data_IF_147569926044
#
_entry.id   IF_147569926044
#
_cell.length_a   1.000
_cell.length_b   1.000
_cell.length_c   1.000
_cell.angle_alpha   90.00
_cell.angle_beta   90.00
_cell.angle_gamma   90.00
#
_symmetry.space_group_name_H-M   'P 1'
#
loop_
_entity.id
_entity.type
_entity.pdbx_description
1 polymer ?
#
# COMPACT_ATOMS: atom_id res chain seq x y z
N UNK A 1 17.46 -4.16 -22.86
CA UNK A 1 16.20 -4.11 -22.06
C UNK A 1 15.92 -3.15 -20.79
N UNK A 2 14.29 -3.32 -21.23
CA UNK A 2 14.11 -1.95 -20.42
C UNK A 2 12.53 -2.14 -19.92
N UNK A 3 11.87 -2.43 -18.76
CA UNK A 3 10.66 -2.25 -18.28
C UNK A 3 10.23 -1.59 -18.52
N UNK A 4 8.85 -0.99 -18.54
CA UNK A 4 7.63 -0.14 -18.71
C UNK A 4 6.28 -1.13 -17.47
N UNK A 5 6.42 0.04 -16.70
CA UNK A 5 5.03 -1.23 -15.39
C UNK A 5 4.44 0.36 -15.03
N UNK A 6 2.82 -0.30 -14.92
CA UNK A 6 1.71 0.05 -14.54
C UNK A 6 1.15 -0.78 -13.61
N UNK A 7 -0.12 -0.34 -13.00
CA UNK A 7 -0.76 -0.96 -12.52
C UNK A 7 -1.49 -2.63 -13.32
N UNK A 8 -1.22 -2.05 -14.18
CA UNK A 8 -2.16 -3.34 -15.14
C UNK A 8 -1.03 -2.63 -16.56
N UNK A 9 -0.91 -3.90 -17.54
CA UNK A 9 -0.93 -3.76 -18.73
C UNK A 9 -1.15 -2.44 -19.70
N UNK A 10 -2.75 -2.58 -19.55
CA UNK A 10 -3.34 -1.70 -19.91
C UNK A 10 -3.07 -0.17 -19.52
N UNK A 11 -2.70 -0.34 -18.24
CA UNK A 11 -2.58 1.40 -18.13
C UNK A 11 -1.41 1.70 -17.89
N UNK A 12 -0.34 0.89 -18.06
CA UNK A 12 0.89 1.31 -18.66
C UNK A 12 0.70 1.54 -20.35
N UNK A 13 0.01 1.36 -21.28
CA UNK A 13 0.10 1.19 -22.72
C UNK A 13 -0.84 2.51 -22.61
N UNK A 14 -1.82 2.52 -21.98
CA UNK A 14 -2.43 4.41 -21.93
C UNK A 14 -1.91 5.34 -21.33
N UNK A 15 -0.81 4.84 -20.40
CA UNK A 15 -0.23 6.13 -19.61
C UNK A 15 1.20 6.30 -20.24
N UNK A 16 1.96 5.18 -21.02
CA UNK A 16 2.90 5.67 -20.98
C UNK A 16 3.22 5.37 -23.21
N UNK A 17 2.74 3.63 -23.74
CA UNK A 17 3.10 3.85 -25.06
C UNK A 17 2.35 4.39 -26.02
N UNK A 18 0.99 4.67 -25.75
CA UNK A 18 -0.08 5.70 -26.43
C UNK A 18 0.46 7.11 -26.48
N UNK A 19 1.14 7.75 -25.64
CA UNK A 19 1.22 8.72 -25.78
C UNK A 19 3.07 9.27 -26.64
N UNK A 20 3.40 8.31 -25.98
CA UNK A 20 4.90 8.17 -26.61
C UNK A 20 4.92 7.53 -28.41
N UNK A 21 4.41 6.93 -28.64
CA UNK A 21 3.60 6.94 -30.35
C UNK A 21 3.58 8.11 -30.74
N UNK A 22 2.39 8.83 -30.23
CA UNK A 22 0.96 9.92 -30.33
C UNK A 22 2.58 10.87 -31.30
N UNK A 23 3.61 11.29 -30.00
CA UNK A 23 4.65 11.91 -30.63
C UNK A 23 5.62 11.78 -32.01
N UNK A 24 4.64 11.98 -32.92
CA UNK A 24 4.99 11.17 -34.44
C UNK A 24 6.91 11.59 -34.16
N UNK A 25 7.36 12.89 -34.01
CA UNK A 25 8.79 13.32 -34.22
C UNK A 25 9.43 12.86 -33.39
N UNK A 26 9.40 11.79 -31.69
CA UNK A 26 9.70 11.25 -31.07
C UNK A 26 9.53 8.99 -31.84
N UNK A 27 8.70 9.33 -32.39
CA UNK A 27 8.29 7.65 -32.65
C UNK A 27 8.81 7.74 -34.38
N UNK A 28 9.45 8.90 -35.27
CA UNK A 28 9.91 8.89 -36.49
C UNK A 28 11.27 8.47 -36.48
N UNK A 29 12.05 9.63 -35.26
CA UNK A 29 13.20 9.23 -34.80
C UNK A 29 14.25 8.07 -34.05
N UNK A 30 13.16 7.65 -33.55
CA UNK A 30 13.60 6.02 -32.96
C UNK A 30 12.72 5.36 -33.63
N UNK A 31 12.09 5.11 -34.75
CA UNK A 31 11.35 4.05 -35.60
C UNK A 31 10.89 3.18 -34.70
N UNK A 32 9.90 3.99 -33.47
CA UNK A 32 8.80 3.06 -32.98
C UNK A 32 8.11 2.19 -33.20
N UNK A 33 7.92 0.76 -32.32
CA UNK A 33 7.23 -0.12 -33.13
C UNK A 33 6.53 -0.60 -31.59
N UNK A 34 5.25 -0.85 -31.44
CA UNK A 34 4.79 -1.93 -30.77
C UNK A 34 4.55 -2.78 -31.15
N UNK A 35 4.79 -3.54 -30.46
CA UNK A 35 3.72 -5.34 -30.61
C UNK A 35 2.94 -5.75 -29.68
N UNK A 36 1.49 -5.50 -29.65
CA UNK A 36 0.73 -6.05 -28.11
C UNK A 36 0.90 -7.04 -28.01
N UNK A 37 0.48 -8.23 -28.72
CA UNK A 37 0.73 -9.57 -28.52
C UNK A 37 1.77 -9.44 -27.67
N UNK A 38 2.83 -9.12 -27.98
CA UNK A 38 3.91 -9.43 -27.05
C UNK A 38 4.02 -8.39 -25.70
N UNK A 39 3.43 -7.14 -25.33
CA UNK A 39 3.72 -6.53 -24.45
C UNK A 39 5.18 -5.45 -24.58
N UNK A 40 5.72 -5.55 -26.28
CA UNK A 40 6.84 -5.19 -26.69
C UNK A 40 6.87 -3.93 -27.24
N UNK A 41 7.43 -2.68 -26.94
CA UNK A 41 7.81 -1.88 -27.71
C UNK A 41 9.23 -1.67 -28.00
N UNK A 42 9.81 -1.45 -28.75
CA UNK A 42 10.94 -1.54 -29.81
C UNK A 42 11.46 0.04 -30.12
N UNK A 43 12.15 0.12 -29.72
CA UNK A 43 13.01 1.58 -30.04
C UNK A 43 14.16 1.12 -31.29
N UNK A 44 14.68 1.73 -32.30
CA UNK A 44 15.70 1.72 -33.15
C UNK A 44 16.35 3.12 -33.43
N UNK A 45 17.86 3.43 -32.77
CA UNK A 45 18.57 4.82 -33.21
C UNK A 45 19.52 4.32 -33.74
N UNK A 46 20.40 5.34 -35.08
CA UNK A 46 21.78 5.00 -35.70
C UNK A 46 22.30 3.33 -35.00
N UNK A 47 21.12 2.38 -35.70
CA UNK A 47 21.67 0.79 -35.70
C UNK A 47 21.81 0.11 -34.49
N UNK A 48 21.44 0.58 -33.15
CA UNK A 48 21.22 0.06 -32.47
C UNK A 48 19.48 -0.03 -31.70
N UNK A 49 19.50 -0.96 -31.39
CA UNK A 49 17.64 -1.62 -30.58
C UNK A 49 18.04 -1.72 -29.41
N UNK A 50 16.60 -0.96 -28.65
CA UNK A 50 16.12 -0.87 -27.42
C UNK A 50 14.75 -1.66 -27.33
N UNK A 51 14.64 -2.87 -26.09
CA UNK A 51 13.56 -3.22 -26.24
C UNK A 51 12.81 -3.25 -24.81
N UNK A 52 11.61 -2.43 -24.78
CA UNK A 52 10.80 -1.92 -23.30
C UNK A 52 9.61 -2.92 -23.21
N UNK A 53 9.38 -3.61 -22.62
CA UNK A 53 8.64 -5.08 -21.96
C UNK A 53 7.50 -4.33 -20.87
N UNK A 54 6.67 -4.07 -21.36
CA UNK A 54 5.36 -3.64 -20.45
C UNK A 54 4.70 -4.57 -19.62
N UNK A 55 4.93 -4.38 -18.28
CA UNK A 55 4.16 -5.14 -17.18
C UNK A 55 3.09 -4.84 -16.25
N UNK A 56 1.84 -5.35 -15.94
CA UNK A 56 0.97 -4.87 -14.95
C UNK A 56 1.79 -5.69 -13.54
N UNK A 57 1.83 -4.46 -12.70
CA UNK A 57 1.69 -4.63 -11.04
C UNK A 57 0.70 -4.68 -10.51
N UNK A 58 0.04 -5.77 -10.62
CA UNK A 58 -1.70 -6.07 -9.98
C UNK A 58 -2.01 -6.52 -9.19
N UNK A 59 -1.32 -7.80 -8.39
CA UNK A 59 -1.14 -8.02 -7.37
C UNK A 59 0.10 -8.86 -7.05
N UNK A 60 0.32 -9.07 -5.40
CA UNK A 60 1.26 -9.65 -4.90
C UNK A 60 1.89 -10.65 -5.54
N UNK A 61 1.80 -11.65 -6.31
CA UNK A 61 2.06 -12.79 -7.72
C UNK A 61 2.78 -11.83 -8.46
N UNK A 62 2.49 -10.64 -8.78
CA UNK A 62 2.90 -10.05 -10.11
C UNK A 62 4.33 -9.97 -10.32
N UNK A 63 5.12 -10.29 -9.59
CA UNK A 63 6.35 -9.69 -9.51
C UNK A 63 7.35 -10.75 -10.33
N UNK A 64 6.58 -12.05 -10.39
CA UNK A 64 6.92 -13.33 -10.99
C UNK A 64 6.79 -13.32 -12.15
N UNK A 65 6.67 -12.05 -12.64
CA UNK A 65 6.45 -11.64 -14.90
C UNK A 65 7.44 -11.29 -14.60
N UNK A 66 8.13 -10.36 -13.87
CA UNK A 66 9.35 -9.79 -14.10
C UNK A 66 10.62 -10.56 -13.63
N UNK A 67 10.63 -11.56 -13.13
CA UNK A 67 11.48 -12.69 -12.80
C UNK A 67 12.64 -13.27 -13.89
N UNK A 68 13.62 -13.49 -13.59
CA UNK A 68 14.73 -13.89 -14.30
C UNK A 68 15.53 -13.02 -15.46
N UNK A 69 14.45 -11.24 -15.83
CA UNK A 69 14.84 -10.60 -16.71
C UNK A 69 16.85 -9.98 -15.68
N UNK A 70 17.37 -9.15 -17.21
CA UNK A 70 18.50 -8.01 -16.59
C UNK A 70 17.47 -7.19 -17.02
N UNK A 71 17.98 -5.85 -16.43
CA UNK A 71 16.88 -4.52 -17.04
C UNK A 71 17.78 -3.79 -16.77
N UNK A 72 18.50 -2.51 -17.88
CA UNK A 72 19.00 -1.61 -17.89
C UNK A 72 18.38 -0.46 -17.46
N UNK A 73 16.96 -0.31 -17.33
CA UNK A 73 16.37 0.28 -17.18
C UNK A 73 14.82 0.29 -16.60
N UNK A 74 13.97 0.82 -15.67
CA UNK A 74 12.38 0.69 -15.45
C UNK A 74 11.94 2.09 -15.12
N UNK A 75 10.69 1.95 -15.51
CA UNK A 75 9.62 3.50 -15.64
C UNK A 75 8.65 2.62 -14.70
N UNK A 76 8.29 2.89 -13.54
CA UNK A 76 7.32 2.10 -13.16
C UNK A 76 6.22 3.95 -12.51
N UNK A 77 4.96 3.92 -13.37
CA UNK A 77 4.16 4.58 -13.58
C UNK A 77 2.96 4.56 -12.31
N UNK A 78 2.59 5.14 -11.51
CA UNK A 78 1.80 5.30 -10.25
C UNK A 78 2.15 4.15 -9.23
N UNK A 79 3.02 3.96 -9.25
CA UNK A 79 4.46 3.08 -7.98
C UNK A 79 3.60 3.11 -7.12
N UNK A 80 2.85 3.87 -6.66
CA UNK A 80 2.27 4.06 -5.29
C UNK A 80 1.34 2.58 -5.35
N UNK A 81 0.69 2.71 -6.27
CA UNK A 81 -0.72 1.49 -6.74
C UNK A 81 -0.54 0.07 -6.89
N UNK A 82 1.05 -0.34 -6.95
CA UNK A 82 1.22 -1.68 -7.11
C UNK A 82 2.02 -1.84 -6.22
N UNK A 83 2.13 -3.38 -5.51
CA UNK A 83 2.42 -4.01 -4.55
C UNK A 83 4.13 -4.13 -4.28
N UNK A 84 4.17 -3.72 -3.10
CA UNK A 84 5.91 -3.77 -2.46
C UNK A 84 6.69 -4.75 -3.57
N UNK A 85 6.36 -6.09 -3.19
CA UNK A 85 6.81 -7.48 -4.20
C UNK A 85 7.17 -7.05 -5.57
N UNK A 86 6.77 -6.55 -6.07
CA UNK A 86 6.85 -6.33 -7.76
C UNK A 86 7.53 -5.50 -7.89
N UNK A 87 7.32 -4.07 -6.79
CA UNK A 87 8.10 -3.13 -7.29
C UNK A 87 9.75 -3.00 -6.71
N UNK A 88 10.37 -4.34 -5.43
CA UNK A 88 11.21 -4.66 -5.26
C UNK A 88 12.07 -5.59 -6.29
N UNK A 89 11.31 -6.31 -6.54
CA UNK A 89 11.61 -7.15 -7.52
C UNK A 89 11.79 -6.88 -8.82
N UNK A 90 11.06 -5.56 -9.33
CA UNK A 90 11.74 -4.74 -10.84
C UNK A 90 12.99 -4.33 -10.07
N UNK A 91 12.97 -3.75 -9.21
CA UNK A 91 14.57 -2.86 -8.86
C UNK A 91 15.75 -3.99 -8.64
N UNK A 92 15.43 -5.53 -8.12
CA UNK A 92 16.38 -6.22 -8.34
C UNK A 92 16.98 -6.39 -9.59
N UNK A 93 16.31 -6.19 -10.71
CA UNK A 93 16.57 -6.56 -12.20
C UNK A 93 17.48 -6.04 -12.34
N UNK A 94 17.91 -4.81 -11.96
CA UNK A 94 18.61 -3.84 -12.53
C UNK A 94 20.13 -3.93 -12.06
N UNK A 95 20.67 -4.26 -10.96
CA UNK A 95 21.68 -4.62 -10.23
C UNK A 95 22.49 -5.27 -10.77
N UNK A 96 22.94 -5.65 -12.08
CA UNK A 96 23.92 -6.34 -12.43
C UNK A 96 24.37 -5.58 -13.91
N UNK A 97 23.56 -4.05 -13.30
CA UNK A 97 24.30 -3.16 -14.86
C UNK A 97 24.16 -1.79 -13.88
N UNK A 98 25.77 -1.35 -14.05
CA UNK A 98 25.80 -0.07 -13.33
C UNK A 98 25.64 0.84 -13.76
N UNK A 99 25.15 1.14 -14.80
CA UNK A 99 24.28 2.72 -14.71
C UNK A 99 22.75 2.59 -15.48
N UNK A 100 22.34 1.62 -14.42
CA UNK A 100 21.04 1.10 -14.82
C UNK A 100 20.16 2.57 -14.44
N UNK A 101 19.17 3.46 -15.06
CA UNK A 101 17.98 4.04 -14.24
C UNK A 101 16.57 3.44 -14.05
N UNK A 102 16.59 4.31 -12.91
CA UNK A 102 15.34 4.57 -12.09
C UNK A 102 14.13 5.51 -12.07
N UNK A 103 13.13 5.36 -12.79
CA UNK A 103 11.92 6.18 -12.41
C UNK A 103 11.04 5.77 -12.37
N UNK A 104 10.52 6.40 -10.84
CA UNK A 104 9.07 6.39 -10.84
C UNK A 104 8.31 7.37 -10.26
N UNK A 105 7.15 7.10 -10.79
CA UNK A 105 6.23 8.52 -10.80
C UNK A 105 4.97 7.96 -9.47
N UNK A 106 4.29 8.27 -9.15
CA UNK A 106 3.33 8.04 -8.19
C UNK A 106 2.28 9.84 -7.82
N UNK A 107 1.29 9.61 -7.59
CA UNK A 107 0.27 10.98 -6.38
C UNK A 107 0.72 10.23 -5.04
N UNK A 108 0.55 11.19 -4.62
CA UNK A 108 0.20 11.06 -3.18
C UNK A 108 -0.65 10.03 -2.58
N UNK A 109 0.25 9.50 -1.85
CA UNK A 109 -1.27 8.24 -0.54
C UNK A 109 -0.92 8.54 0.59
N UNK A 110 -1.37 7.43 1.84
CA UNK A 110 -1.08 7.98 2.90
C UNK A 110 0.41 8.12 3.50
N UNK A 111 0.21 8.58 4.51
CA UNK A 111 2.17 8.93 5.39
C UNK A 111 2.62 7.67 5.39
N UNK A 112 2.09 6.51 5.89
CA UNK A 112 2.26 5.36 6.30
C UNK A 112 2.81 4.34 5.07
N UNK A 113 1.98 4.56 3.78
CA UNK A 113 2.56 3.90 2.72
C UNK A 113 4.07 3.60 2.75
N UNK A 114 4.03 2.11 2.17
CA UNK A 114 5.61 2.22 2.38
C UNK A 114 6.60 2.64 1.13
N UNK A 115 6.13 2.96 0.42
CA UNK A 115 7.00 3.86 -0.76
C UNK A 115 7.19 5.10 -0.13
N UNK A 116 6.50 6.16 0.13
CA UNK A 116 6.39 6.90 1.14
C UNK A 116 7.80 6.71 1.92
N UNK A 117 7.54 6.29 3.09
CA UNK A 117 8.47 6.00 4.04
C UNK A 117 9.98 5.47 3.53
N UNK A 118 9.78 4.32 2.56
CA UNK A 118 11.53 3.54 2.18
C UNK A 118 12.00 5.01 1.10
N UNK A 119 11.52 5.16 0.25
CA UNK A 119 11.62 5.71 -0.78
C UNK A 119 11.70 7.43 -0.91
N UNK A 120 10.73 8.03 -0.89
CA UNK A 120 10.45 9.67 -0.86
C UNK A 120 10.89 9.63 0.64
N UNK A 121 10.77 9.49 1.90
CA UNK A 121 11.41 9.89 2.99
C UNK A 121 12.70 9.66 2.97
N UNK A 122 13.80 8.73 2.52
CA UNK A 122 14.91 8.38 2.46
C UNK A 122 15.78 8.97 0.88
N UNK A 123 15.14 9.83 0.49
CA UNK A 123 15.27 9.61 -1.23
C UNK A 123 17.47 10.19 -1.06
N UNK A 124 17.47 10.78 -0.11
CA UNK A 124 18.97 11.46 -0.11
C UNK A 124 19.81 10.78 0.57
N UNK A 125 19.50 9.73 1.70
CA UNK A 125 20.28 8.72 1.97
C UNK A 125 19.82 7.13 0.66
N UNK A 126 19.17 7.32 -0.27
CA UNK A 126 19.93 6.40 -1.46
C UNK A 126 19.93 7.27 -2.86
N UNK A 127 20.32 8.22 -2.67
CA UNK A 127 20.95 9.06 -3.82
C UNK A 127 19.88 9.10 -4.75
N UNK A 128 18.58 9.37 -4.48
CA UNK A 128 17.63 9.11 -5.14
C UNK A 128 17.02 10.68 -5.55
N UNK A 129 17.05 11.31 -6.42
CA UNK A 129 16.78 12.70 -7.06
C UNK A 129 15.02 12.82 -7.11
N UNK A 130 14.27 13.56 -6.19
CA UNK A 130 13.31 13.79 -5.98
C UNK A 130 12.76 14.97 -6.79
N UNK A 131 11.52 15.06 -7.43
CA UNK A 131 10.83 16.04 -7.86
C UNK A 131 9.62 15.98 -7.68
N UNK A 132 9.12 17.16 -7.39
CA UNK A 132 7.60 17.47 -7.09
C UNK A 132 6.94 18.14 -7.75
N UNK A 133 5.68 17.98 -7.99
CA UNK A 133 5.04 18.58 -8.98
C UNK A 133 3.70 19.13 -8.57
N UNK A 134 3.10 20.40 -8.80
CA UNK A 134 2.00 20.67 -8.27
C UNK A 134 1.30 20.92 -9.70
N UNK A 135 -0.01 21.01 -9.57
CA UNK A 135 -1.22 21.26 -10.72
C UNK A 135 -0.98 22.72 -11.52
N UNK A 136 0.01 23.56 -10.61
CA UNK A 136 0.18 24.92 -11.55
C UNK A 136 1.35 24.30 -12.13
N UNK A 137 2.39 23.73 -11.99
CA UNK A 137 3.29 23.25 -12.69
C UNK A 137 3.42 22.98 -14.17
N UNK A 138 2.02 22.62 -14.07
CA UNK A 138 2.21 22.33 -15.62
C UNK A 138 1.35 23.16 -16.90
N UNK A 139 2.45 23.20 -17.62
CA UNK A 139 2.30 24.44 -18.46
C UNK A 139 1.18 24.34 -19.37
N UNK A 140 0.66 22.87 -20.09
CA UNK A 140 -0.61 22.35 -20.33
C UNK A 140 -1.79 22.96 -19.89
N UNK A 141 -1.81 23.60 -18.61
CA UNK A 141 -3.43 24.20 -18.40
C UNK A 141 -3.42 25.03 -18.09
N UNK A 142 -4.73 25.56 -18.71
CA UNK A 142 -5.05 26.65 -18.45
C UNK A 142 -5.33 27.44 -16.94
N UNK A 143 -5.29 28.95 -16.89
CA UNK A 143 -5.51 29.15 -15.52
C UNK A 143 -6.71 29.02 -15.02
N UNK A 144 -7.57 28.66 -16.07
CA UNK A 144 -9.41 28.78 -16.04
C UNK A 144 -9.63 26.89 -15.12
N UNK A 145 -8.23 26.74 -15.41
CA UNK A 145 -9.02 24.50 -15.54
C UNK A 145 -7.88 24.52 -14.32
N UNK A 146 -7.28 25.22 -13.93
CA UNK A 146 -6.31 25.04 -12.45
C UNK A 146 -7.77 25.23 -11.28
N UNK A 147 -8.08 26.77 -11.56
CA UNK A 147 -9.13 27.24 -10.60
C UNK A 147 -10.57 26.24 -10.86
N UNK A 148 -10.56 25.88 -11.64
CA UNK A 148 -11.66 24.63 -11.91
C UNK A 148 -11.39 23.49 -11.43
N UNK A 149 -10.26 23.08 -11.50
CA UNK A 149 -9.55 21.91 -10.00
C UNK A 149 -9.98 21.84 -8.50
N UNK A 150 -9.21 23.48 -8.72
CA UNK A 150 -9.15 23.51 -7.14
C UNK A 150 -10.76 23.75 -6.15
N UNK A 151 -11.45 24.27 -7.05
CA UNK A 151 -12.90 23.96 -6.99
C UNK A 151 -13.20 23.13 -6.59
N UNK A 152 -13.14 21.86 -7.67
CA UNK A 152 -13.60 20.66 -7.17
C UNK A 152 -13.79 19.76 -6.75
N UNK A 153 -12.03 20.17 -5.45
CA UNK A 153 -11.56 19.06 -4.54
C UNK A 153 -11.95 19.67 -2.89
N UNK A 154 -12.29 19.38 -2.26
CA UNK A 154 -12.23 19.43 -0.62
C UNK A 154 -11.17 18.20 0.02
N UNK A 155 -11.21 18.92 1.38
CA UNK A 155 -10.60 17.58 2.02
C UNK A 155 -9.33 17.44 2.03
N UNK A 156 -9.62 16.11 2.08
CA UNK A 156 -7.83 15.33 2.03
C UNK A 156 -7.49 15.09 0.39
N UNK A 157 -8.64 15.08 -0.43
CA UNK A 157 -8.60 14.93 -2.32
C UNK A 157 -7.64 16.40 -2.29
N UNK A 158 -8.03 17.77 -1.78
CA UNK A 158 -7.39 18.86 -2.51
C UNK A 158 -6.18 18.59 -1.42
N UNK A 159 -5.91 18.14 -0.57
CA UNK A 159 -4.47 17.76 -0.05
C UNK A 159 -3.23 17.28 -0.85
N UNK A 160 -4.20 16.01 -1.32
CA UNK A 160 -3.56 15.27 -2.00
C UNK A 160 -3.22 15.50 -3.45
N UNK A 161 -4.25 16.36 -4.34
CA UNK A 161 -4.19 16.49 -5.43
C UNK A 161 -4.28 17.92 -6.33
N UNK A 162 -4.30 18.71 -5.28
CA UNK A 162 -4.02 20.14 -5.22
C UNK A 162 -2.55 20.50 -4.44
N UNK A 163 -2.49 20.02 -3.54
CA UNK A 163 -1.67 20.30 -2.94
C UNK A 163 -0.27 19.51 -2.84
N UNK A 164 -0.31 18.35 -3.29
CA UNK A 164 0.53 17.14 -3.24
C UNK A 164 1.06 16.62 -2.13
N UNK A 165 0.68 16.83 -0.85
CA UNK A 165 0.81 15.94 0.32
C UNK A 165 0.91 15.21 0.44
N UNK A 166 1.16 14.27 1.21
CA UNK A 166 0.73 13.14 1.58
C UNK A 166 0.13 12.83 2.46
N UNK A 167 -1.17 12.49 2.91
CA UNK A 167 -2.16 12.77 3.76
C UNK A 167 -3.33 11.10 3.58
N UNK A 168 -3.61 11.16 5.54
CA UNK A 168 -4.19 9.74 5.71
C UNK A 168 -5.93 9.88 4.66
N UNK A 169 -6.43 8.79 4.27
CA UNK A 169 -7.48 8.67 3.37
C UNK A 169 -8.29 9.59 4.67
N UNK A 170 -9.30 10.16 3.75
CA UNK A 170 -10.83 10.40 4.33
C UNK A 170 -11.77 9.37 4.99
N UNK A 171 -12.33 9.30 6.18
CA UNK A 171 -13.17 8.48 6.86
C UNK A 171 -12.30 7.53 7.95
N UNK A 172 -10.81 8.05 8.51
CA UNK A 172 -10.25 7.53 9.40
C UNK A 172 -11.24 8.06 10.55
N UNK A 173 -11.93 6.49 11.15
CA UNK A 173 -12.49 6.75 12.62
C UNK A 173 -11.53 7.86 13.39
N UNK A 174 -10.28 7.60 13.79
CA UNK A 174 -9.64 8.33 14.35
C UNK A 174 -8.61 8.85 13.89
N UNK A 175 -8.49 9.92 12.97
CA UNK A 175 -7.23 10.40 12.20
C UNK A 175 -6.19 10.97 13.01
N UNK A 176 -6.70 11.44 14.56
CA UNK A 176 -5.47 11.37 14.92
C UNK A 176 -4.28 10.19 15.56
N UNK A 177 -4.78 9.37 15.06
CA UNK A 177 -4.09 7.98 15.55
C UNK A 177 -3.38 7.68 14.60
N UNK A 178 -3.74 8.07 13.28
CA UNK A 178 -2.59 8.06 12.01
C UNK A 178 -1.38 9.01 12.38
N UNK A 179 -1.81 10.27 13.26
CA UNK A 179 -0.32 11.23 13.42
C UNK A 179 0.16 11.14 14.91
N UNK A 180 -0.02 9.50 15.11
CA UNK A 180 0.07 9.03 16.78
C UNK A 180 -0.16 9.72 17.56
N UNK A 181 -1.02 10.22 17.66
CA UNK A 181 -2.02 11.06 18.89
C UNK A 181 -2.40 9.50 19.68
N UNK A 182 -1.97 9.64 20.73
CA UNK A 182 -2.67 8.35 21.61
C UNK A 182 -1.59 6.89 21.70
N UNK A 183 -0.47 7.51 21.00
CA UNK A 183 0.83 6.58 21.24
C UNK A 183 1.47 7.24 22.18
N UNK A 184 1.46 5.97 23.15
CA UNK A 184 2.60 6.34 24.58
C UNK A 184 3.08 5.66 24.17
N UNK A 185 4.77 5.30 25.49
CA UNK A 185 5.73 5.16 25.76
C UNK A 185 5.72 3.77 26.25
N UNK A 186 6.20 2.78 26.12
CA UNK A 186 5.17 1.58 26.41
C UNK A 186 6.08 1.30 28.17
N UNK A 187 5.44 1.74 29.23
CA UNK A 187 5.99 1.94 30.35
C UNK A 187 5.48 0.80 31.31
N UNK A 188 5.29 0.17 32.15
CA UNK A 188 5.13 -0.82 33.17
C UNK A 188 3.80 0.09 33.61
N UNK A 189 2.51 -0.52 33.92
CA UNK A 189 1.43 0.19 34.58
C UNK A 189 0.69 -0.99 35.60
N UNK A 190 0.61 -0.50 36.35
CA UNK A 190 -0.92 -1.42 36.71
C UNK A 190 -1.90 -1.62 36.59
N UNK A 191 -2.45 -2.76 35.53
CA UNK A 191 -4.01 -2.40 34.80
C UNK A 191 -4.32 -3.32 35.81
N UNK A 192 -5.98 -2.84 36.58
CA UNK A 192 -7.04 -3.30 37.42
C UNK A 192 -8.17 -4.04 36.78
N UNK A 193 -8.02 -3.69 35.50
CA UNK A 193 -9.26 -4.67 34.45
C UNK A 193 -8.46 -4.87 33.63
N UNK A 194 -9.25 -5.65 32.59
CA UNK A 194 -9.39 -6.36 31.39
C UNK A 194 -9.89 -6.56 30.41
N UNK A 195 -9.66 -6.18 29.28
CA UNK A 195 -10.72 -6.46 28.13
C UNK A 195 -9.92 -6.98 26.39
N UNK A 196 -10.53 -7.59 25.98
CA UNK A 196 -10.45 -8.07 24.36
C UNK A 196 -11.05 -7.65 23.75
N UNK A 197 -10.43 -6.74 22.47
CA UNK A 197 -11.48 -6.23 21.24
C UNK A 197 -10.51 -7.11 20.39
N UNK A 198 -11.88 -8.11 19.28
CA UNK A 198 -11.66 -8.21 18.17
C UNK A 198 -11.99 -8.11 16.75
N UNK A 199 -11.44 -7.55 15.54
CA UNK A 199 -11.82 -7.55 14.36
C UNK A 199 -11.36 -9.14 13.71
N UNK A 200 -12.77 -9.45 13.62
CA UNK A 200 -12.40 -11.06 12.83
C UNK A 200 -12.52 -10.94 11.51
N UNK A 201 -11.38 -11.79 10.92
CA UNK A 201 -11.17 -11.82 9.13
C UNK A 201 -10.87 -13.29 9.12
N UNK A 202 -11.13 -13.88 8.43
CA UNK A 202 -10.34 -15.33 7.62
C UNK A 202 -9.53 -15.45 7.01
N UNK A 203 -9.95 -15.07 5.50
CA UNK A 203 -8.89 -14.44 4.86
C UNK A 203 -8.13 -13.17 4.72
N UNK A 204 -9.32 -12.04 4.90
CA UNK A 204 -8.77 -10.90 5.53
C UNK A 204 -8.08 -10.88 7.29
N UNK A 205 -7.49 -10.27 7.29
CA UNK A 205 -6.83 -9.81 8.94
C UNK A 205 -7.59 -10.11 9.88
N UNK A 206 -7.20 -11.01 10.63
CA UNK A 206 -8.08 -11.05 12.07
C UNK A 206 -7.16 -10.05 13.01
N UNK A 207 -7.64 -9.07 13.81
CA UNK A 207 -6.46 -7.75 14.96
C UNK A 207 -7.39 -8.67 15.87
N UNK A 208 -6.60 -9.13 17.12
CA UNK A 208 -7.00 -8.62 18.81
C UNK A 208 -5.98 -7.96 19.50
N UNK A 209 -6.77 -7.11 19.95
CA UNK A 209 -6.04 -6.32 21.13
C UNK A 209 -6.15 -6.28 22.29
N UNK A 210 -5.65 -6.56 23.36
CA UNK A 210 -5.92 -6.84 24.73
C UNK A 210 -4.98 -5.14 25.25
N UNK A 211 -6.32 -5.12 26.01
CA UNK A 211 -6.57 -3.54 27.08
C UNK A 211 -6.40 -3.96 28.39
N UNK A 212 -5.71 -2.99 28.69
CA UNK A 212 -5.61 -3.15 30.26
C UNK A 212 -6.10 -1.54 30.82
N UNK A 213 -6.89 -1.39 31.97
CA UNK A 213 -6.96 0.05 32.45
C UNK A 213 -6.70 0.05 33.67
N UNK A 214 -6.14 1.44 33.47
CA UNK A 214 -5.13 2.11 34.60
C UNK A 214 -5.47 3.85 34.55
N UNK A 215 -5.45 4.28 35.77
CA UNK A 215 -6.23 5.54 35.63
C UNK A 215 -7.21 6.25 35.07
N UNK A 216 -8.28 5.55 34.85
CA UNK A 216 -9.25 5.90 34.23
C UNK A 216 -9.17 6.02 32.55
N UNK A 217 -7.75 5.33 31.98
CA UNK A 217 -7.40 5.25 30.51
C UNK A 217 -7.77 3.95 30.27
N UNK A 218 -8.01 2.97 29.45
CA UNK A 218 -7.61 1.99 28.46
C UNK A 218 -6.40 2.11 27.82
N UNK A 219 -5.24 1.06 27.77
CA UNK A 219 -4.29 0.84 27.15
C UNK A 219 -4.32 -0.29 26.24
N UNK A 220 -4.11 -0.32 25.01
CA UNK A 220 -4.08 -1.19 24.04
C UNK A 220 -2.11 -1.69 24.52
N UNK A 221 -2.31 -2.54 25.42
CA UNK A 221 -0.39 -3.17 25.39
C UNK A 221 0.22 -4.51 24.88
N UNK A 222 -0.89 -5.27 23.92
CA UNK A 222 -0.80 -6.49 23.37
C UNK A 222 -1.58 -6.44 22.46
N UNK A 223 -1.12 -7.41 21.24
CA UNK A 223 -2.10 -7.40 20.14
C UNK A 223 -1.42 -8.93 19.57
N UNK A 224 -2.63 -9.74 18.63
CA UNK A 224 -2.70 -10.39 18.01
C UNK A 224 -2.78 -10.26 16.92
N UNK A 225 -2.33 -10.66 15.79
CA UNK A 225 -2.57 -10.35 14.49
C UNK A 225 -2.20 -11.53 13.03
N UNK A 226 -3.17 -11.63 12.89
CA UNK A 226 -3.10 -13.21 11.64
C UNK A 226 -3.82 -12.38 10.45
N UNK A 227 -3.28 -12.56 9.07
CA UNK A 227 -3.54 -12.31 7.69
C UNK A 227 -3.64 -13.59 6.99
N UNK A 228 -5.01 -14.27 6.90
CA UNK A 228 -4.85 -15.81 6.35
C UNK A 228 -4.37 -15.31 4.53
N UNK A 229 -4.18 -13.99 3.87
CA UNK A 229 -3.80 -13.76 2.58
C UNK A 229 -2.49 -13.63 2.39
N UNK A 230 -2.13 -13.41 3.83
CA UNK A 230 -0.04 -13.25 3.68
C UNK A 230 0.02 -14.07 3.91
N UNK A 231 -0.11 -15.43 5.11
CA UNK A 231 0.38 -16.45 5.80
C UNK A 231 0.19 -17.50 4.87
N UNK A 232 -0.78 -17.36 3.81
CA UNK A 232 -1.32 -18.24 3.46
C UNK A 232 -1.81 -19.92 3.53
N UNK A 233 -2.45 -19.19 5.27
CA UNK A 233 -2.81 -20.26 6.06
C UNK A 233 -4.62 -19.38 6.61
N UNK A 234 -5.34 -20.33 6.12
CA UNK A 234 -6.53 -19.74 6.99
C UNK A 234 -6.60 -20.58 8.56
N UNK A 235 -6.98 -19.65 9.30
CA UNK A 235 -6.94 -20.30 11.18
C UNK A 235 -8.98 -20.92 11.20
N UNK A 236 -9.11 -21.62 11.38
CA UNK A 236 -10.32 -21.84 11.97
C UNK A 236 -10.75 -21.05 13.03
N UNK A 237 -12.38 -20.82 13.42
CA UNK A 237 -12.49 -20.14 14.68
C UNK A 237 -12.17 -20.75 16.09
N UNK A 238 -11.62 -21.89 15.99
CA UNK A 238 -11.33 -22.90 17.26
C UNK A 238 -10.27 -22.61 17.76
N UNK A 239 -8.98 -22.32 16.30
CA UNK A 239 -8.02 -21.70 16.06
C UNK A 239 -7.75 -20.45 17.02
N UNK A 240 -8.26 -19.10 16.32
CA UNK A 240 -8.75 -17.75 16.48
C UNK A 240 -9.02 -17.97 18.53
N UNK A 241 -10.11 -18.88 18.71
CA UNK A 241 -9.96 -18.63 20.32
C UNK A 241 -9.07 -19.02 20.97
N UNK A 242 -7.79 -20.47 20.71
CA UNK A 242 -6.74 -20.71 21.24
C UNK A 242 -5.72 -19.92 21.37
N UNK A 243 -5.46 -18.53 20.14
CA UNK A 243 -4.75 -17.59 20.03
C UNK A 243 -5.40 -16.53 20.99
N UNK A 244 -6.63 -16.47 21.03
CA UNK A 244 -7.39 -15.38 22.12
C UNK A 244 -6.53 -15.66 23.79
N UNK A 245 -6.96 -16.89 23.72
CA UNK A 245 -6.52 -17.63 25.09
C UNK A 245 -5.15 -17.28 25.73
N UNK A 246 -4.38 -17.44 24.86
CA UNK A 246 -2.59 -17.07 24.85
C UNK A 246 -2.69 -15.58 24.60
N UNK A 247 -3.27 -14.94 24.45
CA UNK A 247 -3.27 -13.61 24.69
C UNK A 247 -3.85 -13.05 25.83
N UNK A 248 -4.66 -13.31 26.07
CA UNK A 248 -5.11 -13.19 27.63
C UNK A 248 -3.97 -13.60 28.30
N UNK A 249 -3.57 -14.77 28.09
CA UNK A 249 -2.44 -15.19 29.79
C UNK A 249 -2.73 -15.30 30.89
N UNK A 250 -3.89 -15.81 31.47
CA UNK A 250 -4.69 -16.04 32.32
C UNK A 250 -5.36 -15.17 33.01
N UNK A 251 -5.28 -13.54 32.33
CA UNK A 251 -6.10 -12.68 32.81
C UNK A 251 -7.54 -12.74 32.95
N UNK A 252 -8.00 -12.58 33.97
CA UNK A 252 -9.73 -12.08 34.25
C UNK A 252 -9.84 -10.92 33.54
N UNK A 253 -10.90 -11.48 31.90
CA UNK A 253 -11.20 -10.57 31.14
C UNK A 253 -12.70 -9.75 31.53
N UNK A 254 -13.12 -8.67 31.31
CA UNK A 254 -14.80 -8.72 32.01
C UNK A 254 -15.17 -8.61 30.76
N UNK A 255 -14.46 -8.40 29.41
CA UNK A 255 -15.09 -8.45 28.32
C UNK A 255 -14.29 -8.67 26.92
N UNK A 256 -15.00 -10.27 25.98
CA UNK A 256 -14.62 -10.18 24.48
C UNK A 256 -15.60 -9.28 24.05
N UNK A 257 -15.38 -8.54 22.83
CA UNK A 257 -16.33 -7.79 22.11
C UNK A 257 -15.16 -8.05 20.48
N UNK A 258 -16.21 -8.32 20.30
CA UNK A 258 -16.50 -9.03 18.31
C UNK A 258 -17.10 -8.46 17.83
N UNK A 259 -16.76 -8.11 15.98
CA UNK A 259 -17.84 -7.79 15.30
C UNK A 259 -18.56 -8.24 15.13
N UNK A 260 -20.06 -7.35 15.16
CA UNK A 260 -21.41 -8.70 15.18
C UNK A 260 -21.73 -9.61 14.18
N UNK A 261 -20.37 -9.25 13.06
CA UNK A 261 -20.61 -10.09 11.74
C UNK A 261 -20.00 -11.16 11.56
N UNK A 262 -18.71 -11.40 12.80
CA UNK A 262 -18.61 -12.73 13.02
C UNK A 262 -19.26 -13.48 13.97
N UNK A 263 -20.74 -13.88 13.21
CA UNK A 263 -21.11 -14.68 14.36
C UNK A 263 -20.65 -16.28 14.35
N UNK A 264 -19.64 -16.86 13.64
CA UNK A 264 -18.96 -17.98 13.67
C UNK A 264 -18.34 -18.26 15.00
N UNK A 265 -17.75 -17.35 15.11
CA UNK A 265 -16.71 -16.85 15.71
C UNK A 265 -17.24 -16.58 17.36
N UNK A 266 -17.70 -15.52 17.20
CA UNK A 266 -18.83 -15.47 18.47
C UNK A 266 -19.67 -16.55 19.34
N UNK A 267 -19.91 -17.49 18.26
CA UNK A 267 -20.50 -18.46 18.78
C UNK A 267 -19.48 -19.77 19.45
N UNK A 268 -18.54 -19.80 18.61
CA UNK A 268 -17.37 -20.41 19.31
C UNK A 268 -16.81 -20.03 20.50
N UNK A 269 -16.89 -18.99 20.92
CA UNK A 269 -16.40 -18.13 22.23
C UNK A 269 -17.20 -18.18 23.09
N UNK A 270 -18.75 -18.08 22.87
CA UNK A 270 -19.76 -18.56 24.21
C UNK A 270 -19.57 -19.95 24.19
N UNK A 271 -19.59 -20.88 23.13
CA UNK A 271 -19.40 -22.09 23.40
C UNK A 271 -18.14 -22.36 24.60
N UNK A 272 -17.09 -22.14 24.06
CA UNK A 272 -15.83 -22.15 25.36
C UNK A 272 -16.64 -21.84 26.41
N UNK A 273 -17.43 -20.96 26.70
CA UNK A 273 -17.69 -19.90 28.04
C UNK A 273 -16.83 -19.63 28.97
N UNK A 274 -15.63 -19.14 28.80
CA UNK A 274 -14.44 -18.82 29.39
C UNK A 274 -14.94 -17.06 30.09
N UNK A 275 -15.16 -16.18 29.01
CA UNK A 275 -15.33 -14.84 29.15
C UNK A 275 -16.48 -14.43 28.82
N UNK A 276 -16.83 -13.29 29.45
CA UNK A 276 -18.26 -12.55 28.98
C UNK A 276 -18.37 -12.07 27.63
N UNK A 277 -18.40 -12.49 26.61
CA UNK A 277 -18.61 -12.59 25.05
C UNK A 277 -19.89 -11.36 24.86
N UNK A 278 -19.51 -10.18 23.79
CA UNK A 278 -20.60 -9.43 23.00
C UNK A 278 -20.23 -8.99 21.82
N UNK A 279 -21.07 -8.57 21.28
CA UNK A 279 -21.22 -7.86 19.97
C UNK A 279 -20.27 -6.52 20.45
N UNK A 280 -19.76 -5.95 19.50
CA UNK A 280 -19.21 -4.74 19.26
C UNK A 280 -21.02 -3.60 19.30
N UNK A 281 -21.09 -2.35 19.68
CA UNK A 281 -22.32 -1.47 19.18
C UNK A 281 -21.79 -0.92 17.90
N UNK A 282 -22.08 -0.70 16.60
CA UNK A 282 -22.16 -0.40 15.34
C UNK A 282 -23.05 1.14 15.83
#
# INVERSE_FOLDING_TARGET
NFALCGKTVRSAERNIVEPVLALRSVAEKYKLRYARSLSLLTAEYRGKKNSFYIFGGRDESSYMLIQGMTLAGILLDETALMPRSFVEQAVTRTLSVDSAKLWFNCNPASPSHWFYREWICKAEERGVKRLHFLLEDNPGLSRKAIERAKASFSGVFYDRYILGKWVAAEGLVYPRAAEGEGVVPDEPREYTRFAVSVDYGTLNPCSMGLWGYCGGVWYRFAEYYHSGRESRVQLTDEEYCDELEKLAGGRRLEAVVVDPSAASFLAALRRRGKWPVRPADN
#
